data_IF_076491909554
#
_entry.id   IF_076491909554
#
_cell.length_a   1.000
_cell.length_b   1.000
_cell.length_c   1.000
_cell.angle_alpha   90.00
_cell.angle_beta   90.00
_cell.angle_gamma   90.00
#
_symmetry.space_group_name_H-M   'P 1'
#
loop_
_entity.id
_entity.type
_entity.pdbx_description
1 polymer ?
#
# COMPACT_ATOMS: atom_id res chain seq x y z
N UNK A 1 -0.81 -9.19 -12.75
CA UNK A 1 0.59 -9.73 -12.54
C UNK A 1 1.19 -10.10 -11.57
N UNK A 2 1.23 -10.06 -10.40
CA UNK A 2 1.73 -10.51 -9.07
C UNK A 2 0.56 -11.63 -8.75
N UNK A 3 1.07 -12.57 -8.14
CA UNK A 3 -0.16 -13.81 -7.64
C UNK A 3 -0.10 -13.15 -6.12
N UNK A 4 1.22 -12.85 -5.65
CA UNK A 4 1.59 -12.34 -3.89
C UNK A 4 2.80 -12.12 -3.90
N UNK A 5 2.61 -11.10 -2.87
CA UNK A 5 4.01 -10.54 -2.49
C UNK A 5 4.26 -11.19 -0.55
N UNK A 6 5.62 -10.80 -0.41
CA UNK A 6 5.95 -11.00 0.77
C UNK A 6 6.92 -10.38 1.37
N UNK A 7 6.21 -9.80 2.68
CA UNK A 7 6.53 -8.21 3.33
C UNK A 7 7.55 -9.13 4.31
N UNK A 8 8.69 -8.74 5.31
CA UNK A 8 9.84 -9.28 6.25
C UNK A 8 9.44 -8.45 6.88
N UNK A 9 8.71 -9.03 8.44
CA UNK A 9 9.04 -8.21 9.47
C UNK A 9 9.45 -8.33 10.82
N UNK A 10 9.70 -8.00 11.93
CA UNK A 10 10.47 -8.02 13.03
C UNK A 10 9.70 -8.73 14.14
N UNK A 11 8.48 -8.33 13.90
CA UNK A 11 7.64 -9.24 15.44
C UNK A 11 6.44 -9.14 15.06
N UNK A 12 5.47 -10.57 14.84
CA UNK A 12 4.55 -11.02 13.83
C UNK A 12 3.30 -10.60 14.54
N UNK A 13 3.12 -10.90 15.72
CA UNK A 13 1.98 -10.26 16.69
C UNK A 13 1.70 -8.76 16.18
N UNK A 14 3.07 -7.80 16.48
CA UNK A 14 2.50 -6.30 16.57
C UNK A 14 2.19 -5.99 14.81
N UNK A 15 2.96 -6.92 13.94
CA UNK A 15 2.35 -6.59 12.33
C UNK A 15 1.44 -7.21 12.38
N UNK A 16 0.77 -8.46 12.58
CA UNK A 16 -0.44 -8.25 12.25
C UNK A 16 -1.95 -7.50 12.29
N UNK A 17 -1.58 -6.82 13.96
CA UNK A 17 -2.01 -5.79 14.37
C UNK A 17 -2.18 -4.76 13.50
N UNK A 18 -0.82 -4.12 12.79
CA UNK A 18 -0.79 -3.39 11.99
C UNK A 18 -1.87 -3.03 11.01
N UNK A 19 -0.94 -4.47 9.92
CA UNK A 19 -1.93 -4.42 8.89
C UNK A 19 -2.98 -4.46 8.80
N UNK A 20 -4.00 -5.60 9.61
CA UNK A 20 -5.10 -5.78 10.08
C UNK A 20 -6.11 -4.19 10.01
N UNK A 21 -5.15 -3.42 10.92
CA UNK A 21 -6.02 -2.06 10.74
C UNK A 21 -5.71 -0.90 9.64
N UNK A 22 -4.99 -1.14 9.05
CA UNK A 22 -4.39 -0.26 7.81
C UNK A 22 -5.34 -0.47 6.94
N UNK A 23 -4.98 -2.16 6.04
CA UNK A 23 -5.58 -2.93 4.95
C UNK A 23 -7.12 -3.27 5.00
N UNK A 24 -7.78 -2.74 5.95
CA UNK A 24 -9.17 -2.77 6.57
C UNK A 24 -10.05 -1.61 5.80
N UNK A 25 -9.37 -0.49 5.90
CA UNK A 25 -10.17 0.79 4.63
C UNK A 25 -10.21 0.53 3.13
N UNK A 26 -8.95 -0.41 2.95
CA UNK A 26 -9.24 -1.13 1.32
C UNK A 26 -10.14 -1.87 1.47
N UNK A 27 -10.53 -2.55 2.48
CA UNK A 27 -11.56 -3.89 1.72
C UNK A 27 -10.86 -5.27 2.10
N UNK A 28 -9.20 -4.83 2.87
CA UNK A 28 -8.71 -6.48 2.95
C UNK A 28 -8.67 -6.83 4.21
N UNK A 29 -8.61 -8.62 4.80
CA UNK A 29 -8.72 -8.74 5.99
C UNK A 29 -7.58 -9.63 6.23
N UNK A 30 -7.20 -10.13 7.09
CA UNK A 30 -6.65 -11.57 7.23
C UNK A 30 -7.06 -12.66 7.05
N UNK A 31 -6.34 -13.37 5.84
CA UNK A 31 -7.04 -14.23 5.31
C UNK A 31 -6.65 -15.82 5.90
N UNK A 32 -5.41 -15.47 6.26
CA UNK A 32 -4.87 -17.33 6.19
C UNK A 32 -3.38 -16.50 7.53
N UNK A 33 -3.46 -17.66 8.92
CA UNK A 33 -2.51 -17.67 9.83
C UNK A 33 -1.73 -18.73 10.18
N UNK A 34 -0.44 -18.61 10.08
CA UNK A 34 0.69 -19.70 10.48
C UNK A 34 1.41 -19.16 11.91
N UNK A 35 0.49 -19.54 12.44
CA UNK A 35 1.54 -19.36 14.44
C UNK A 35 2.80 -19.98 14.02
N UNK A 36 3.13 -21.00 13.81
CA UNK A 36 4.31 -21.94 14.01
C UNK A 36 5.38 -21.01 13.39
N UNK A 37 4.74 -20.95 12.19
CA UNK A 37 5.74 -20.13 10.94
C UNK A 37 5.67 -18.47 11.35
N UNK A 38 5.18 -18.21 12.01
CA UNK A 38 4.88 -16.42 12.41
C UNK A 38 5.04 -15.67 10.72
N UNK A 39 4.04 -16.09 10.48
CA UNK A 39 3.21 -15.90 9.24
C UNK A 39 2.31 -15.73 8.79
N UNK A 40 1.34 -14.51 8.13
CA UNK A 40 -0.06 -14.63 8.03
C UNK A 40 -0.16 -14.01 6.46
N UNK A 41 -1.28 -13.94 6.53
CA UNK A 41 -1.92 -13.27 4.92
C UNK A 41 -2.94 -12.56 5.10
N UNK A 42 -2.94 -11.39 3.72
CA UNK A 42 -4.30 -10.30 4.00
C UNK A 42 -4.24 -10.36 2.31
N UNK A 43 -6.05 -10.48 2.68
CA UNK A 43 -6.18 -9.77 1.15
C UNK A 43 -7.45 -9.90 0.99
N UNK A 44 -8.32 -11.01 -0.59
CA UNK A 44 -9.93 -11.12 -0.30
C UNK A 44 -9.79 -12.33 0.38
N UNK A 45 -11.55 -12.64 0.91
CA UNK A 45 -11.89 -13.70 1.68
C UNK A 45 -11.19 -15.11 0.82
N UNK A 46 -11.10 -15.33 -0.90
CA UNK A 46 -10.67 -16.38 -1.05
C UNK A 46 -9.29 -16.27 -1.76
N UNK A 47 -8.35 -14.99 -1.63
CA UNK A 47 -7.35 -15.16 -2.49
C UNK A 47 -5.81 -14.53 -1.04
N UNK A 48 -5.19 -14.91 -0.78
CA UNK A 48 -3.86 -14.18 -0.24
C UNK A 48 -3.13 -13.56 -1.24
N UNK A 49 -2.88 -12.18 -0.50
CA UNK A 49 -2.09 -11.47 -1.89
C UNK A 49 -1.03 -10.68 -1.41
N UNK A 50 -0.68 -10.89 0.11
CA UNK A 50 0.39 -9.91 1.12
C UNK A 50 0.60 -10.59 2.22
N UNK A 51 1.83 -11.31 2.05
CA UNK A 51 2.22 -12.04 3.05
C UNK A 51 3.08 -11.37 4.27
N UNK A 52 3.12 -11.67 5.67
CA UNK A 52 3.72 -10.92 6.50
C UNK A 52 4.45 -11.83 7.01
N UNK A 53 5.79 -11.91 6.79
CA UNK A 53 6.94 -12.68 7.60
C UNK A 53 7.58 -12.39 8.45
N UNK A 54 7.51 -13.02 9.83
CA UNK A 54 8.69 -12.91 10.76
C UNK A 54 9.69 -14.15 10.93
N UNK A 55 10.62 -13.74 9.71
CA UNK A 55 11.72 -14.54 9.21
C UNK A 55 13.25 -14.44 9.85
N UNK A 56 13.34 -13.05 10.14
CA UNK A 56 14.69 -12.34 10.76
C UNK A 56 15.36 -11.71 9.23
N UNK A 57 14.81 -12.12 8.28
CA UNK A 57 14.96 -11.16 6.73
C UNK A 57 15.05 -10.01 6.99
N UNK A 58 16.02 -9.17 6.43
CA UNK A 58 16.15 -7.86 6.43
C UNK A 58 15.83 -7.18 5.25
N UNK A 59 14.77 -6.32 5.05
CA UNK A 59 14.72 -5.78 3.89
C UNK A 59 13.67 -4.79 4.08
N UNK A 60 13.66 -3.59 2.85
CA UNK A 60 12.98 -2.52 3.10
C UNK A 60 12.23 -2.61 1.66
N UNK A 61 10.75 -2.43 2.11
CA UNK A 61 9.87 -2.71 0.44
C UNK A 61 9.55 -1.15 0.07
N UNK A 62 8.71 -0.85 -0.86
CA UNK A 62 7.87 0.09 -1.30
C UNK A 62 6.78 -0.82 -1.76
N UNK A 63 5.32 -0.66 -1.34
CA UNK A 63 4.42 -1.36 -1.79
C UNK A 63 2.89 -0.68 -1.86
N UNK A 64 2.85 0.03 -3.17
CA UNK A 64 1.27 0.39 -3.62
C UNK A 64 -0.01 -0.22 -3.97
N UNK A 65 -1.15 -0.11 -3.03
CA UNK A 65 -2.19 -0.36 -2.82
C UNK A 65 -3.46 0.28 -4.03
N UNK A 66 -4.16 -0.32 -4.06
CA UNK A 66 -4.93 0.22 -5.43
C UNK A 66 -6.40 0.81 -4.17
N UNK A 67 -6.65 2.03 -4.18
CA UNK A 67 -7.77 2.58 -3.88
C UNK A 67 -9.11 2.90 -5.01
N UNK A 68 -10.06 2.87 -4.41
CA UNK A 68 -11.00 3.05 -5.25
C UNK A 68 -11.42 4.99 -5.07
N UNK A 69 -11.49 5.45 -3.58
CA UNK A 69 -12.10 6.62 -3.50
C UNK A 69 -11.08 7.76 -2.50
N UNK A 70 -10.59 8.89 -3.05
CA UNK A 70 -10.27 9.66 -1.87
C UNK A 70 -10.39 8.96 -0.46
N UNK A 71 -11.25 9.00 -0.09
CA UNK A 71 -11.64 7.97 1.31
C UNK A 71 -11.05 7.32 1.83
N UNK A 72 -11.49 6.52 0.51
CA UNK A 72 -10.26 5.15 1.28
C UNK A 72 -8.57 5.21 1.52
N UNK A 73 -8.36 6.30 0.46
CA UNK A 73 -7.10 6.91 1.13
C UNK A 73 -6.51 7.42 1.96
N UNK A 74 -7.70 8.34 2.45
CA UNK A 74 -7.41 9.18 3.69
C UNK A 74 -7.72 7.98 5.02
N UNK A 75 -8.36 6.85 4.94
CA UNK A 75 -8.43 6.13 5.71
C UNK A 75 -7.95 5.26 6.18
N UNK A 76 -7.13 5.02 5.01
CA UNK A 76 -5.81 3.84 5.00
C UNK A 76 -4.46 4.51 5.99
N UNK A 77 -4.73 6.00 5.73
CA UNK A 77 -3.48 6.90 5.94
C UNK A 77 -3.55 6.98 7.60
N UNK A 78 -5.08 7.63 8.06
CA UNK A 78 -5.42 7.69 9.40
C UNK A 78 -4.95 6.31 10.22
N UNK A 79 -5.41 4.88 9.35
CA UNK A 79 -5.43 3.72 10.29
C UNK A 79 -3.86 3.57 10.57
N UNK A 80 -3.16 3.70 9.55
CA UNK A 80 -1.92 3.69 9.57
C UNK A 80 -1.03 4.12 10.55
N UNK A 81 -1.66 5.34 10.67
CA UNK A 81 -0.82 6.50 11.92
C UNK A 81 -1.13 6.00 13.21
N UNK A 82 -2.56 5.45 13.48
CA UNK A 82 -3.07 5.36 14.60
C UNK A 82 -2.53 3.74 15.02
N UNK A 83 -2.02 2.95 14.22
CA UNK A 83 -1.47 1.44 14.77
C UNK A 83 -0.07 1.86 14.51
N UNK A 84 0.39 2.48 14.89
CA UNK A 84 1.95 2.82 14.97
C UNK A 84 2.60 3.33 13.87
N UNK A 85 2.29 2.78 12.72
CA UNK A 85 2.73 3.43 11.36
C UNK A 85 3.30 4.96 11.52
N UNK A 86 4.59 5.32 10.38
CA UNK A 86 4.44 6.85 10.66
C UNK A 86 4.51 7.38 9.27
N UNK A 87 4.50 8.74 8.98
CA UNK A 87 3.79 9.67 8.03
C UNK A 87 4.93 9.31 7.29
N UNK A 88 4.78 9.16 5.90
CA UNK A 88 5.94 9.36 4.74
C UNK A 88 4.75 9.89 3.36
N UNK A 89 3.89 10.54 3.82
CA UNK A 89 3.11 11.37 2.85
C UNK A 89 1.59 11.31 2.73
N UNK A 90 1.02 12.77 3.70
CA UNK A 90 -0.12 12.80 3.59
C UNK A 90 -1.01 12.36 2.62
N UNK A 91 -2.39 12.76 2.56
CA UNK A 91 -2.97 11.98 1.51
C UNK A 91 -3.28 13.60 0.49
N UNK A 92 -3.28 13.19 -0.74
CA UNK A 92 -3.40 14.21 -1.61
C UNK A 92 -3.06 14.25 -2.85
N UNK A 93 -3.32 14.65 -4.01
CA UNK A 93 -2.91 14.99 -4.89
C UNK A 93 -1.00 14.91 -5.50
N UNK A 94 -0.27 13.85 -6.15
CA UNK A 94 0.89 14.35 -6.52
C UNK A 94 0.50 14.03 -8.01
N UNK A 95 0.48 15.33 -8.51
CA UNK A 95 0.58 16.32 -9.82
C UNK A 95 2.22 16.18 -10.76
N UNK A 96 3.25 15.67 -9.74
CA UNK A 96 4.43 15.85 -10.24
C UNK A 96 4.46 14.08 -10.96
N UNK A 97 3.58 13.20 -10.30
CA UNK A 97 3.59 11.70 -10.98
C UNK A 97 2.55 11.65 -11.79
N UNK A 98 1.18 12.55 -11.42
CA UNK A 98 0.46 12.55 -12.69
C UNK A 98 -0.67 13.17 -12.51
N UNK A 99 -1.69 13.86 -13.08
CA UNK A 99 -2.70 14.76 -12.41
C UNK A 99 -3.93 14.39 -11.45
N UNK A 100 -4.13 13.00 -11.94
CA UNK A 100 -5.02 12.22 -11.52
C UNK A 100 -4.48 11.22 -10.54
N UNK A 101 -3.22 11.31 -10.05
CA UNK A 101 -2.40 10.37 -8.94
C UNK A 101 -2.97 11.26 -7.72
N UNK A 102 -3.59 10.48 -6.49
CA UNK A 102 -3.93 10.64 -5.67
C UNK A 102 -3.82 9.78 -4.23
N UNK A 103 -2.59 10.24 -3.47
CA UNK A 103 -2.09 9.18 -2.46
C UNK A 103 -2.27 9.29 -1.60
N UNK A 104 -1.45 8.27 -0.65
CA UNK A 104 -0.85 8.67 0.92
C UNK A 104 0.15 7.60 1.32
N UNK A 105 1.01 7.54 1.55
CA UNK A 105 2.43 6.99 2.17
C UNK A 105 2.34 6.65 3.57
N UNK A 106 2.80 5.49 4.36
CA UNK A 106 3.18 5.85 5.55
C UNK A 106 4.01 4.41 5.72
N UNK A 107 5.23 4.52 6.68
CA UNK A 107 5.86 3.66 6.89
C UNK A 107 5.30 2.87 7.77
N UNK A 108 5.26 1.17 7.57
CA UNK A 108 4.85 0.19 8.86
C UNK A 108 6.00 0.20 9.75
N UNK A 109 5.91 -0.73 10.75
CA UNK A 109 6.64 -0.97 11.42
C UNK A 109 7.76 -1.31 11.44
N UNK A 110 8.26 -1.92 10.13
CA UNK A 110 9.84 -1.86 10.24
C UNK A 110 9.98 -1.21 8.82
N UNK A 111 9.39 -0.29 8.56
CA UNK A 111 10.19 1.03 7.94
C UNK A 111 9.89 0.65 6.23
N UNK A 112 8.75 -0.13 6.05
CA UNK A 112 8.22 -0.36 4.60
C UNK A 112 7.78 0.68 4.30
N UNK A 113 7.59 0.82 3.21
CA UNK A 113 6.75 2.43 2.41
C UNK A 113 5.62 1.80 1.90
N UNK A 114 4.76 1.60 2.54
CA UNK A 114 3.21 1.26 2.06
C UNK A 114 2.60 2.66 1.67
N UNK A 115 2.03 2.86 0.55
CA UNK A 115 0.93 3.42 -0.47
C UNK A 115 -0.36 2.91 -0.82
N UNK A 116 -1.39 3.75 -0.19
CA UNK A 116 -2.74 3.47 -1.08
C UNK A 116 -2.84 4.51 -2.14
N UNK A 117 -3.14 4.28 -3.72
CA UNK A 117 -3.33 5.35 -4.63
C UNK A 117 -4.29 4.74 -5.54
N UNK A 118 -5.05 6.29 -5.58
CA UNK A 118 -6.15 6.29 -6.27
C UNK A 118 -5.88 7.05 -8.08
N UNK A 119 -6.10 6.23 -8.47
CA UNK A 119 -5.99 6.69 -9.92
C UNK A 119 -6.97 7.43 -10.48
N UNK A 120 -7.35 8.77 -10.45
CA UNK A 120 -8.40 9.29 -11.04
C UNK A 120 -8.65 9.49 -12.41
N UNK A 121 -9.30 8.93 -13.53
CA UNK A 121 -9.21 8.44 -14.49
C UNK A 121 -9.99 10.17 -15.32
N UNK A 122 -10.44 10.59 -14.58
CA UNK A 122 -11.42 11.90 -15.12
C UNK A 122 -10.00 12.85 -14.95
N UNK A 123 -9.55 13.27 -14.51
CA UNK A 123 -8.15 13.94 -13.98
C UNK A 123 -7.01 13.81 -15.08
N UNK A 124 -6.76 12.58 -15.20
CA UNK A 124 -5.73 11.90 -16.62
C UNK A 124 -6.20 12.38 -17.78
N UNK A 125 -7.57 11.98 -18.11
CA UNK A 125 -7.71 12.17 -19.38
C UNK A 125 -7.25 13.54 -20.32
N UNK A 126 -6.98 14.59 -19.33
CA UNK A 126 -6.38 15.69 -19.98
C UNK A 126 -5.14 15.58 -20.41
N UNK A 127 -4.47 14.83 -20.52
CA UNK A 127 -3.37 14.37 -20.29
C UNK A 127 -2.92 14.58 -22.17
N UNK A 128 -1.84 15.15 -22.72
CA UNK A 128 -1.29 15.53 -23.86
C UNK A 128 -0.92 14.48 -24.19
N UNK A 129 -1.06 13.84 -25.45
CA UNK A 129 -0.17 13.03 -26.09
C UNK A 129 1.03 13.53 -26.69
N UNK A 130 1.30 14.87 -26.25
CA UNK A 130 2.32 15.22 -26.83
C UNK A 130 3.57 14.92 -26.31
N UNK A 131 3.29 14.75 -24.90
CA UNK A 131 3.89 14.12 -24.03
C UNK A 131 5.12 13.31 -24.46
N UNK A 132 4.58 12.33 -25.24
CA UNK A 132 5.08 11.12 -25.90
C UNK A 132 5.93 11.21 -26.48
N UNK A 133 5.72 11.91 -27.31
CA UNK A 133 6.44 12.02 -28.75
C UNK A 133 7.52 13.09 -28.10
N UNK A 134 7.43 13.38 -27.30
CA UNK A 134 8.86 14.60 -27.49
C UNK A 134 9.70 13.80 -26.71
N UNK A 135 9.81 13.30 -26.35
CA UNK A 135 10.66 13.59 -26.07
C UNK A 135 11.66 12.94 -26.61
N UNK A 136 11.67 13.12 -26.60
CA UNK A 136 12.17 12.68 -27.14
C UNK A 136 12.90 12.96 -27.71
N UNK A 137 13.19 13.50 -28.11
CA UNK A 137 13.46 14.03 -28.57
C UNK A 137 14.38 14.36 -28.09
N UNK A 138 14.71 14.64 -28.09
CA UNK A 138 15.27 14.49 -27.76
C UNK A 138 16.02 14.38 -27.32
#
# INVERSE_FOLDING_TARGET
>A
MFDHITVHVSDIEKSKAFYTAMLKPLGYIMTKEYPEWKLAAFGTKTKPMLWVHADGAKQQAHIALTAKTPAQVQAFYKAAIKAGGKDNGKPGFRKDYNPGYYAAFAHDLDRHNIEAVLRDKSKMKAKPKTVVTKKGKK
#
